data_IF_726206841021
#
_entry.id   IF_726206841021
#
_cell.length_a   1.000
_cell.length_b   1.000
_cell.length_c   1.000
_cell.angle_alpha   90.00
_cell.angle_beta   90.00
_cell.angle_gamma   90.00
#
_symmetry.space_group_name_H-M   'P 1'
#
loop_
_entity.id
_entity.type
_entity.pdbx_description
1 polymer ?
#
# COMPACT_ATOMS: atom_id res chain seq x y z
N UNK A 1 -16.64 27.25 -32.56
CA UNK A 1 -15.40 27.17 -32.99
C UNK A 1 -14.39 27.40 -31.74
N UNK A 2 -14.87 28.53 -30.80
CA UNK A 2 -14.32 28.82 -29.69
C UNK A 2 -13.54 28.01 -28.61
N UNK A 3 -14.40 26.72 -28.43
CA UNK A 3 -14.16 25.32 -28.16
C UNK A 3 -12.66 24.78 -28.27
N UNK A 4 -12.62 24.88 -29.89
CA UNK A 4 -11.47 24.17 -30.49
C UNK A 4 -10.11 25.35 -30.44
N UNK A 5 -10.48 26.76 -29.91
CA UNK A 5 -9.17 27.05 -29.58
C UNK A 5 -9.07 26.79 -27.84
N UNK A 6 -9.57 26.61 -27.18
CA UNK A 6 -9.54 26.05 -25.73
C UNK A 6 -9.08 24.89 -25.58
N UNK A 7 -9.52 23.89 -26.55
CA UNK A 7 -9.48 22.41 -25.89
C UNK A 7 -7.35 22.00 -26.29
N UNK A 8 -7.38 20.84 -25.10
CA UNK A 8 -6.06 20.36 -25.58
C UNK A 8 -6.16 19.83 -26.86
N UNK A 9 -4.64 19.25 -27.17
CA UNK A 9 -4.47 18.20 -28.49
C UNK A 9 -4.61 17.32 -28.45
N UNK A 10 -4.77 16.78 -27.26
CA UNK A 10 -5.66 15.27 -27.28
C UNK A 10 -6.94 15.06 -27.58
N UNK A 11 -7.72 15.99 -26.87
CA UNK A 11 -9.19 16.24 -27.29
C UNK A 11 -9.66 16.80 -28.45
N UNK A 12 -9.08 17.46 -29.35
CA UNK A 12 -9.06 17.62 -30.39
C UNK A 12 -8.09 16.42 -31.68
N UNK A 13 -7.28 15.85 -31.14
CA UNK A 13 -6.73 14.39 -31.90
C UNK A 13 -8.11 13.35 -31.82
N UNK A 14 -9.03 13.35 -30.91
CA UNK A 14 -10.06 12.60 -30.31
C UNK A 14 -11.29 12.58 -31.74
N UNK A 15 -11.59 14.29 -31.46
CA UNK A 15 -12.77 15.09 -32.41
C UNK A 15 -12.55 14.52 -33.96
N UNK A 16 -11.33 14.67 -34.62
CA UNK A 16 -10.91 14.24 -35.73
C UNK A 16 -11.02 13.09 -35.73
N UNK A 17 -10.52 12.36 -34.68
CA UNK A 17 -10.80 10.26 -35.09
C UNK A 17 -12.48 10.22 -35.05
N UNK A 18 -12.92 10.89 -34.15
CA UNK A 18 -14.44 10.47 -34.09
C UNK A 18 -15.49 11.04 -35.30
N UNK A 19 -14.80 12.08 -36.11
CA UNK A 19 -14.98 12.20 -37.06
C UNK A 19 -14.79 11.42 -38.69
N UNK A 20 -14.14 10.96 -38.41
CA UNK A 20 -12.86 9.76 -39.30
C UNK A 20 -12.52 10.25 -40.03
N UNK A 21 -11.60 11.74 -39.59
CA UNK A 21 -10.23 12.28 -40.27
C UNK A 21 -8.64 11.25 -39.78
N UNK A 22 -8.06 10.92 -40.87
CA UNK A 22 -7.08 10.54 -40.77
C UNK A 22 -5.79 11.50 -40.41
N UNK A 23 -5.77 11.22 -38.47
CA UNK A 23 -5.35 12.06 -37.78
C UNK A 23 -3.61 11.53 -37.36
N UNK A 24 -2.75 12.41 -37.37
CA UNK A 24 -1.57 11.88 -36.85
C UNK A 24 -1.07 12.12 -35.50
N UNK A 25 -0.55 11.71 -34.59
CA UNK A 25 0.36 12.55 -33.16
C UNK A 25 0.82 13.91 -33.79
N UNK A 26 1.53 13.73 -34.34
CA UNK A 26 2.27 14.53 -34.78
C UNK A 26 1.76 16.21 -35.21
N UNK A 27 0.80 15.71 -35.69
CA UNK A 27 -0.43 17.46 -36.56
C UNK A 27 0.00 18.18 -35.08
N UNK A 28 -0.11 19.53 -35.72
CA UNK A 28 -0.45 20.59 -34.76
C UNK A 28 -1.70 21.10 -34.48
N UNK A 29 -2.01 21.58 -33.02
CA UNK A 29 -2.98 22.09 -32.50
C UNK A 29 -3.94 23.28 -33.98
N UNK A 30 -3.24 24.03 -34.44
CA UNK A 30 -3.58 24.87 -35.50
C UNK A 30 -3.89 23.60 -37.05
N UNK A 31 -3.41 22.85 -37.09
CA UNK A 31 -3.58 21.83 -38.34
C UNK A 31 -4.64 21.53 -38.21
N UNK A 32 -4.84 20.41 -36.63
CA UNK A 32 -6.01 19.42 -36.60
C UNK A 32 -6.98 20.33 -35.95
N UNK A 33 -7.46 21.82 -35.80
CA UNK A 33 -8.26 22.47 -35.58
C UNK A 33 -9.06 23.07 -37.25
N UNK A 34 -7.76 23.50 -38.23
CA UNK A 34 -8.24 23.63 -39.83
C UNK A 34 -8.73 22.31 -40.28
N UNK A 35 -8.52 21.26 -39.93
CA UNK A 35 -8.84 20.02 -40.68
C UNK A 35 -10.24 20.05 -40.46
N UNK A 36 -10.23 19.65 -38.93
CA UNK A 36 -11.90 19.60 -38.39
C UNK A 36 -12.99 20.81 -38.97
N UNK A 37 -11.92 22.02 -38.89
CA UNK A 37 -12.98 23.07 -39.80
C UNK A 37 -13.27 23.33 -40.87
N UNK A 38 -12.57 22.60 -41.78
CA UNK A 38 -12.01 22.15 -42.97
C UNK A 38 -13.25 20.45 -43.85
N UNK A 39 -13.54 19.92 -42.75
CA UNK A 39 -14.08 18.60 -43.03
C UNK A 39 -15.46 18.89 -43.88
N UNK A 40 -16.07 18.22 -44.72
CA UNK A 40 -17.35 17.92 -45.31
C UNK A 40 -18.78 17.37 -44.33
N UNK A 41 -18.30 17.09 -42.88
CA UNK A 41 -18.97 16.86 -42.19
C UNK A 41 -18.75 17.61 -40.37
N UNK A 42 -18.40 19.04 -40.85
CA UNK A 42 -18.01 19.62 -39.73
C UNK A 42 -19.74 20.40 -39.07
N UNK A 43 -20.17 19.92 -38.48
CA UNK A 43 -21.19 20.73 -37.86
C UNK A 43 -20.89 21.45 -36.31
N UNK A 44 -21.35 22.88 -36.04
CA UNK A 44 -20.34 23.41 -34.38
C UNK A 44 -21.10 23.04 -33.66
N UNK A 45 -22.58 22.35 -33.63
CA UNK A 45 -22.77 22.13 -32.39
C UNK A 45 -22.81 20.64 -31.99
N UNK A 46 -22.86 19.74 -33.06
CA UNK A 46 -22.62 18.31 -33.32
C UNK A 46 -21.28 18.08 -32.22
N UNK A 47 -20.00 19.17 -33.17
CA UNK A 47 -18.56 19.46 -32.66
C UNK A 47 -18.39 19.85 -30.85
N UNK A 48 -19.22 20.51 -30.81
CA UNK A 48 -19.14 21.40 -29.39
C UNK A 48 -19.75 20.06 -28.53
N UNK A 49 -20.86 19.56 -28.91
CA UNK A 49 -21.15 18.64 -28.35
C UNK A 49 -20.35 16.87 -27.65
N UNK A 50 -19.83 17.20 -28.68
CA UNK A 50 -18.58 16.18 -28.64
C UNK A 50 -17.23 16.12 -28.34
N UNK A 51 -16.97 17.77 -28.34
CA UNK A 51 -16.30 18.10 -27.64
C UNK A 51 -16.33 17.85 -25.68
N UNK A 52 -17.75 18.48 -25.62
CA UNK A 52 -17.82 18.00 -24.14
C UNK A 52 -18.27 17.01 -23.68
N UNK A 53 -18.85 16.31 -23.93
CA UNK A 53 -18.36 14.78 -24.16
C UNK A 53 -16.74 14.20 -23.99
N UNK A 54 -16.25 14.62 -24.87
CA UNK A 54 -14.28 14.07 -24.58
C UNK A 54 -14.35 14.77 -23.10
N UNK A 55 -14.35 16.01 -22.85
CA UNK A 55 -13.59 16.50 -21.74
C UNK A 55 -14.32 16.08 -20.55
N UNK A 56 -15.58 15.42 -20.42
CA UNK A 56 -16.35 14.73 -19.21
C UNK A 56 -15.63 13.52 -19.00
N UNK A 57 -15.80 12.53 -20.36
CA UNK A 57 -15.24 11.45 -19.95
C UNK A 57 -13.41 11.04 -19.66
N UNK A 58 -13.05 12.16 -19.99
CA UNK A 58 -11.20 12.49 -19.38
C UNK A 58 -11.30 12.86 -17.98
N UNK A 59 -12.54 13.70 -17.47
CA UNK A 59 -12.70 13.82 -16.07
C UNK A 59 -12.94 12.83 -15.16
N UNK A 60 -14.22 11.95 -15.91
CA UNK A 60 -14.71 10.96 -15.21
C UNK A 60 -13.43 9.78 -14.95
N UNK A 61 -12.36 9.79 -16.40
CA UNK A 61 -11.59 8.76 -15.65
C UNK A 61 -10.45 9.16 -14.78
N UNK A 62 -10.00 10.65 -14.75
CA UNK A 62 -9.25 11.04 -13.76
C UNK A 62 -9.64 10.83 -12.36
N UNK A 63 -11.32 10.94 -12.12
CA UNK A 63 -11.61 10.84 -10.88
C UNK A 63 -11.81 9.19 -10.66
N UNK A 64 -11.58 8.58 -11.58
CA UNK A 64 -11.74 7.07 -11.41
C UNK A 64 -10.59 6.66 -10.79
N UNK A 65 -9.35 7.12 -11.38
CA UNK A 65 -7.72 6.74 -11.19
C UNK A 65 -8.04 7.10 -9.74
N UNK A 66 -8.15 8.55 -9.58
CA UNK A 66 -7.61 8.78 -8.05
C UNK A 66 -8.69 8.09 -7.19
N UNK A 67 -9.93 7.84 -7.14
CA UNK A 67 -10.63 6.81 -6.83
C UNK A 67 -9.64 5.50 -6.41
N UNK A 68 -9.52 4.76 -7.54
CA UNK A 68 -8.52 3.89 -6.93
C UNK A 68 -7.27 3.98 -6.32
N UNK A 69 -6.42 4.94 -6.39
CA UNK A 69 -5.65 5.36 -5.95
C UNK A 69 -6.23 5.54 -4.09
N UNK A 70 -7.30 6.11 -4.05
CA UNK A 70 -7.46 6.28 -2.13
C UNK A 70 -7.79 4.82 -2.09
N UNK A 71 -8.83 3.80 -2.79
CA UNK A 71 -9.10 2.77 -2.14
C UNK A 71 -7.99 1.84 -1.99
N UNK A 72 -6.84 1.61 -3.01
CA UNK A 72 -5.38 1.32 -2.56
C UNK A 72 -4.71 1.88 -1.47
N UNK A 73 -5.04 3.02 -0.92
CA UNK A 73 -4.07 3.51 -0.33
C UNK A 73 -4.63 2.87 0.96
N UNK A 74 -6.10 2.88 1.14
CA UNK A 74 -7.00 2.72 2.22
C UNK A 74 -6.76 0.95 2.58
N UNK A 75 -6.71 0.29 1.53
CA UNK A 75 -6.17 -1.16 1.74
C UNK A 75 -5.05 -1.31 2.48
N UNK A 76 -3.92 -1.12 1.82
CA UNK A 76 -2.42 -0.70 2.41
C UNK A 76 -2.59 -0.47 4.08
N UNK A 77 -3.35 0.83 4.09
CA UNK A 77 -3.07 1.63 5.67
C UNK A 77 -3.79 0.20 6.66
N UNK A 78 -5.05 -0.61 5.79
CA UNK A 78 -5.39 -1.84 6.99
C UNK A 78 -4.66 -2.90 7.29
N UNK A 79 -3.61 -2.79 5.76
CA UNK A 79 -2.87 -3.96 5.71
C UNK A 79 -2.14 -3.96 7.07
N UNK A 80 -1.25 -2.77 7.09
CA UNK A 80 -0.01 -2.39 7.77
C UNK A 80 -0.65 -2.24 9.21
N UNK A 81 -2.40 -1.74 9.23
CA UNK A 81 -2.83 -2.08 11.13
C UNK A 81 -3.17 -3.29 11.48
N UNK A 82 -3.14 -4.29 10.61
CA UNK A 82 -3.59 -5.25 11.22
C UNK A 82 -2.41 -6.13 10.93
N UNK A 83 -1.17 -6.46 10.48
CA UNK A 83 -0.15 -6.36 10.54
C UNK A 83 0.90 -6.47 12.17
N UNK A 84 0.26 -5.04 12.18
CA UNK A 84 1.27 -3.81 13.61
C UNK A 84 -0.02 -4.28 15.11
N UNK A 85 -1.39 -4.95 14.59
CA UNK A 85 -2.03 -5.28 16.04
C UNK A 85 -1.65 -7.09 15.89
N UNK A 86 -1.07 -7.79 15.07
CA UNK A 86 -0.35 -8.96 15.08
C UNK A 86 0.61 -9.16 15.83
N UNK A 87 1.32 -8.07 15.39
CA UNK A 87 2.62 -8.05 16.10
C UNK A 87 2.96 -7.84 17.77
N UNK A 88 2.04 -6.40 17.89
CA UNK A 88 1.76 -6.18 19.55
C UNK A 88 0.63 -7.37 19.80
N UNK A 89 -0.18 -8.48 19.57
CA UNK A 89 -0.48 -9.21 20.30
C UNK A 89 0.61 -10.59 20.47
N UNK A 90 1.50 -10.77 19.34
CA UNK A 90 3.08 -11.85 19.49
C UNK A 90 3.54 -11.35 20.59
N UNK A 91 3.95 -9.78 20.64
CA UNK A 91 5.13 -9.18 22.04
C UNK A 91 4.06 -9.54 23.14
N UNK A 92 3.01 -9.50 23.18
CA UNK A 92 1.81 -9.56 24.44
C UNK A 92 2.02 -11.17 25.18
N UNK A 93 2.03 -11.82 24.04
CA UNK A 93 1.89 -13.09 24.48
C UNK A 93 3.35 -13.84 24.96
N UNK A 94 4.59 -12.75 24.28
CA UNK A 94 6.28 -13.64 24.69
C UNK A 94 6.32 -12.62 25.99
N UNK A 95 5.32 -11.43 26.32
CA UNK A 95 5.73 -11.11 27.80
C UNK A 95 4.99 -12.24 28.53
N UNK A 96 4.44 -12.95 28.18
CA UNK A 96 3.82 -14.12 29.29
C UNK A 96 4.68 -15.01 29.48
N UNK A 97 6.25 -14.71 29.94
CA UNK A 97 7.44 -16.19 30.16
C UNK A 97 7.29 -16.28 31.48
N UNK A 98 6.33 -17.88 32.00
CA UNK A 98 6.55 -18.74 32.95
C UNK A 98 7.78 -18.11 33.91
N UNK A 99 8.98 -17.53 33.51
CA UNK A 99 10.24 -17.37 33.96
C UNK A 99 9.53 -16.65 35.64
N UNK A 100 8.57 -16.14 35.96
CA UNK A 100 8.41 -15.29 37.26
C UNK A 100 8.09 -16.43 37.91
N UNK A 101 7.37 -17.48 37.97
CA UNK A 101 7.26 -18.64 38.80
C UNK A 101 7.82 -19.45 39.17
N UNK A 102 8.97 -19.79 38.48
CA UNK A 102 10.10 -20.55 38.88
C UNK A 102 11.40 -19.67 39.99
N UNK A 103 11.53 -19.04 39.35
CA UNK A 103 11.76 -17.86 40.40
C UNK A 103 11.56 -17.33 41.54
N UNK A 104 9.88 -18.06 42.04
CA UNK A 104 9.81 -17.87 43.41
C UNK A 104 9.93 -18.65 44.00
N UNK A 105 10.25 -20.37 43.02
CA UNK A 105 9.99 -21.45 43.62
C UNK A 105 11.56 -21.66 44.07
N UNK A 106 12.49 -20.85 43.53
CA UNK A 106 13.76 -20.95 43.89
C UNK A 106 13.86 -20.09 45.20
N UNK A 107 14.68 -21.15 46.24
CA UNK A 107 14.98 -21.04 47.47
C UNK A 107 16.23 -19.99 47.11
N UNK A 108 16.39 -18.82 47.88
CA UNK A 108 17.11 -17.67 47.58
C UNK A 108 18.34 -18.52 48.15
N UNK A 109 19.51 -18.26 47.76
CA UNK A 109 20.48 -18.69 48.43
C UNK A 109 21.38 -17.59 49.17
N UNK A 110 21.23 -18.05 50.63
CA UNK A 110 22.43 -17.24 51.09
C UNK A 110 23.60 -17.76 51.50
N UNK A 111 24.64 -17.72 51.02
CA UNK A 111 25.77 -18.14 51.42
C UNK A 111 26.58 -17.81 52.51
N UNK A 112 26.19 -17.47 53.57
CA UNK A 112 26.44 -17.52 55.23
C UNK A 112 25.61 -18.62 55.54
N UNK A 113 23.97 -18.70 55.24
CA UNK A 113 23.65 -20.18 55.41
C UNK A 113 23.72 -21.38 55.11
N UNK A 114 23.82 -20.84 53.75
CA UNK A 114 23.27 -22.17 53.00
C UNK A 114 24.90 -22.86 52.08
N UNK A 115 25.92 -22.27 52.19
CA UNK A 115 27.02 -22.74 51.73
C UNK A 115 27.15 -24.12 52.75
N UNK A 116 27.54 -24.31 53.96
CA UNK A 116 27.54 -25.58 54.75
C UNK A 116 26.84 -26.90 54.02
N UNK A 117 25.47 -26.59 53.55
CA UNK A 117 24.39 -27.41 53.42
C UNK A 117 25.24 -27.94 51.76
N UNK A 118 25.73 -27.12 50.86
CA UNK A 118 25.58 -27.15 49.33
C UNK A 118 27.17 -28.03 49.29
N UNK A 119 28.10 -28.05 50.20
CA UNK A 119 29.31 -28.41 50.28
C UNK A 119 29.24 -29.95 50.66
N UNK A 120 28.00 -30.20 51.43
CA UNK A 120 28.03 -31.35 52.12
C UNK A 120 26.97 -32.50 51.35
N UNK A 121 26.17 -31.81 50.10
CA UNK A 121 25.39 -32.06 49.49
C UNK A 121 26.14 -32.40 48.07
N UNK A 122 27.09 -31.75 48.03
CA UNK A 122 28.26 -31.74 46.86
C UNK A 122 28.75 -33.26 47.07
N UNK A 123 29.57 -32.99 48.22
CA UNK A 123 30.52 -34.33 48.79
C UNK A 123 30.02 -35.33 48.69
N UNK A 124 28.24 -35.38 48.95
CA UNK A 124 27.47 -36.73 49.02
C UNK A 124 27.45 -37.63 47.65
N UNK A 125 27.46 -36.19 46.94
CA UNK A 125 27.01 -36.58 45.30
C UNK A 125 28.23 -37.36 44.58
N UNK A 126 29.27 -36.76 44.76
CA UNK A 126 30.90 -37.17 44.58
C UNK A 126 31.32 -38.56 45.16
N UNK A 127 30.73 -38.79 46.53
CA UNK A 127 30.64 -40.26 46.66
C UNK A 127 30.19 -41.33 46.47
N UNK A 128 28.46 -40.82 46.26
CA UNK A 128 27.78 -41.51 44.75
C UNK A 128 27.92 -41.79 43.81
N UNK A 129 28.80 -40.48 43.05
CA UNK A 129 29.38 -41.02 41.58
C UNK A 129 30.46 -41.89 41.89
N UNK A 130 31.46 -41.35 42.75
CA UNK A 130 32.85 -42.58 42.90
C UNK A 130 32.60 -44.32 43.78
N UNK A 131 31.03 -44.37 44.00
CA UNK A 131 31.07 -45.54 44.33
C UNK A 131 30.66 -46.66 43.24
N UNK A 132 31.61 -47.40 43.51
CA UNK A 132 32.03 -48.82 42.59
C UNK A 132 30.08 -49.26 42.54
N UNK A 133 29.35 -49.60 40.95
CA UNK A 133 28.54 -50.48 40.23
C UNK A 133 27.75 -51.40 41.44
#
# INVERSE_FOLDING_TARGET
MYFLLKGKKEDLLEIATELGLETTVDMTKPMLKNLITKSAGYDEEDTKSMYEGIVEERKERELLEERKRWDNLELEKLRIEAQIGLNQEILSRNNRTPSNELTKLLIKFDMKEDISLYLILFERQACMMNAPK
#
